data_IF_929329093654
#
_entry.id   IF_929329093654
#
_cell.length_a   1.000
_cell.length_b   1.000
_cell.length_c   1.000
_cell.angle_alpha   90.00
_cell.angle_beta   90.00
_cell.angle_gamma   90.00
#
_symmetry.space_group_name_H-M   'P 1'
#
loop_
_entity.id
_entity.type
_entity.pdbx_description
1 polymer ?
#
# COMPACT_ATOMS: atom_id res chain seq x y z
N UNK A 1 28.71 28.08 -18.08
CA UNK A 1 27.33 29.12 -18.01
C UNK A 1 26.29 28.06 -17.94
N UNK A 2 26.26 28.24 -16.05
CA UNK A 2 25.43 26.61 -15.32
C UNK A 2 24.04 26.90 -15.24
N UNK A 3 23.63 25.89 -15.94
CA UNK A 3 22.15 25.93 -15.74
C UNK A 3 22.13 25.83 -14.39
N UNK A 4 22.80 25.14 -13.91
CA UNK A 4 21.92 25.21 -12.43
C UNK A 4 21.83 26.64 -11.80
N UNK A 5 22.33 27.57 -11.87
CA UNK A 5 22.54 29.09 -11.42
C UNK A 5 21.63 29.43 -11.68
N UNK A 6 20.77 29.32 -13.10
CA UNK A 6 19.35 29.77 -13.77
C UNK A 6 18.45 29.52 -13.19
N UNK A 7 18.63 28.31 -12.87
CA UNK A 7 17.61 27.41 -11.77
C UNK A 7 17.32 27.63 -10.91
N UNK A 8 18.31 28.03 -10.08
CA UNK A 8 18.49 28.67 -8.23
C UNK A 8 17.73 29.98 -8.41
N UNK A 9 18.46 30.50 -9.85
CA UNK A 9 17.19 32.19 -9.82
C UNK A 9 16.69 32.42 -9.66
N UNK A 10 15.66 31.57 -10.51
CA UNK A 10 14.39 30.90 -11.02
C UNK A 10 13.43 30.85 -9.84
N UNK A 11 14.25 29.82 -8.98
CA UNK A 11 13.37 29.43 -7.81
C UNK A 11 13.15 30.42 -5.92
N UNK A 12 14.38 31.13 -6.32
CA UNK A 12 14.44 32.32 -5.77
C UNK A 12 13.83 33.05 -5.58
N UNK A 13 13.21 33.89 -7.28
CA UNK A 13 12.41 34.62 -7.46
C UNK A 13 10.78 34.36 -7.21
N UNK A 14 10.53 32.84 -7.25
CA UNK A 14 8.91 32.43 -7.28
C UNK A 14 9.12 32.45 -5.78
N UNK A 15 10.00 32.22 -4.60
CA UNK A 15 9.99 32.46 -3.17
C UNK A 15 9.65 33.50 -2.80
N UNK A 16 9.65 34.20 -3.05
CA UNK A 16 9.81 35.87 -2.93
C UNK A 16 8.24 36.67 -3.25
N UNK A 17 7.36 35.82 -4.02
CA UNK A 17 6.25 36.61 -4.37
C UNK A 17 5.27 36.37 -3.62
N UNK A 18 4.99 34.88 -3.50
CA UNK A 18 4.33 34.34 -2.86
C UNK A 18 3.95 33.82 -1.04
N UNK A 19 3.57 34.87 -0.01
CA UNK A 19 2.70 34.39 1.15
C UNK A 19 1.52 35.15 0.92
N UNK A 20 0.67 34.52 1.86
CA UNK A 20 0.90 33.07 2.48
C UNK A 20 0.17 32.00 1.85
N UNK A 21 1.29 31.19 1.46
CA UNK A 21 0.79 29.84 1.24
C UNK A 21 0.83 29.15 1.97
N UNK A 22 -0.39 28.86 3.03
CA UNK A 22 -0.55 27.57 3.21
C UNK A 22 -1.75 26.49 2.68
N UNK A 23 -1.08 26.76 1.23
CA UNK A 23 -1.93 25.73 0.46
C UNK A 23 -0.93 24.82 -0.54
N UNK A 24 0.17 25.21 -0.78
CA UNK A 24 1.37 24.41 -1.31
C UNK A 24 1.80 23.37 -0.13
N UNK A 25 0.83 22.45 0.64
CA UNK A 25 1.30 21.16 1.08
C UNK A 25 1.58 20.25 0.20
N UNK A 26 3.49 20.53 -0.01
CA UNK A 26 3.92 19.12 -0.88
C UNK A 26 3.61 18.26 -1.28
N UNK A 27 3.33 18.78 -2.55
CA UNK A 27 3.24 17.35 -4.04
C UNK A 27 4.46 16.95 -3.99
N UNK A 28 5.07 15.81 -3.20
CA UNK A 28 6.05 14.86 -3.68
C UNK A 28 5.43 13.84 -4.53
N UNK A 29 5.45 14.09 -5.66
CA UNK A 29 4.99 13.18 -6.46
C UNK A 29 5.77 11.51 -6.27
N UNK A 30 4.90 10.42 -6.01
CA UNK A 30 5.71 9.42 -5.88
C UNK A 30 5.69 8.89 -6.98
N UNK A 31 7.38 9.01 -7.39
CA UNK A 31 7.65 8.12 -8.54
C UNK A 31 8.20 6.84 -8.51
N UNK A 32 7.57 5.81 -8.62
CA UNK A 32 8.14 4.69 -8.19
C UNK A 32 9.61 4.40 -9.09
N UNK A 33 10.89 4.06 -8.23
CA UNK A 33 12.20 3.66 -9.03
C UNK A 33 11.58 2.00 -9.31
N UNK A 34 12.99 1.63 -9.53
CA UNK A 34 13.10 0.28 -9.83
C UNK A 34 13.59 -0.04 -8.25
N UNK A 35 14.39 0.20 -7.48
CA UNK A 35 14.59 -0.05 -6.77
C UNK A 35 13.83 -0.28 -5.05
N UNK A 36 12.83 0.84 -5.67
CA UNK A 36 11.19 0.62 -4.68
C UNK A 36 10.40 -0.66 -4.97
N UNK A 37 10.44 -0.78 -6.75
CA UNK A 37 9.92 -2.02 -7.27
C UNK A 37 10.31 -3.41 -6.79
N UNK A 38 11.51 -3.47 -6.56
CA UNK A 38 12.04 -4.48 -5.98
C UNK A 38 11.67 -5.03 -4.53
N UNK A 39 11.72 -3.90 -3.80
CA UNK A 39 11.68 -3.93 -2.02
C UNK A 39 9.92 -4.16 -2.29
N UNK A 40 8.84 -3.59 -2.87
CA UNK A 40 7.50 -4.51 -3.36
C UNK A 40 7.82 -5.60 -3.79
N UNK A 41 8.23 -6.39 -4.97
CA UNK A 41 8.32 -7.28 -5.22
C UNK A 41 8.82 -8.65 -3.87
N UNK A 42 9.58 -8.08 -3.15
CA UNK A 42 10.22 -8.94 -2.11
C UNK A 42 8.96 -9.36 -0.93
N UNK A 43 8.55 -8.23 -0.59
CA UNK A 43 7.17 -7.78 0.12
C UNK A 43 6.19 -8.70 0.34
N UNK A 44 5.98 -8.62 -1.18
CA UNK A 44 4.93 -9.82 -1.94
C UNK A 44 5.26 -11.05 -2.29
N UNK A 45 6.52 -11.44 -1.93
CA UNK A 45 6.81 -12.71 -2.47
C UNK A 45 6.91 -12.86 -3.77
N UNK A 46 6.54 -11.81 -4.81
CA UNK A 46 7.15 -12.28 -6.10
C UNK A 46 7.98 -12.01 -6.94
N UNK A 47 8.13 -12.75 -7.85
CA UNK A 47 9.79 -12.83 -9.02
C UNK A 47 9.21 -12.25 -9.80
N UNK A 48 9.41 -10.89 -10.22
CA UNK A 48 9.38 -10.64 -11.35
C UNK A 48 10.50 -10.87 -12.23
N UNK A 49 9.79 -10.93 -13.64
CA UNK A 49 10.70 -11.41 -15.24
C UNK A 49 11.61 -10.05 -14.98
N UNK A 50 12.96 -9.73 -16.00
CA UNK A 50 13.48 -8.60 -16.26
C UNK A 50 12.65 -7.83 -17.44
N UNK A 51 11.90 -8.65 -18.48
CA UNK A 51 11.14 -8.44 -19.24
C UNK A 51 9.79 -7.52 -18.86
N UNK A 52 9.35 -7.98 -17.68
CA UNK A 52 8.15 -7.38 -17.65
C UNK A 52 8.46 -5.84 -16.40
N UNK A 53 9.13 -5.85 -15.98
CA UNK A 53 9.86 -4.74 -14.97
C UNK A 53 9.12 -3.26 -15.61
N UNK A 54 9.43 -2.87 -17.07
CA UNK A 54 8.78 -1.81 -17.60
C UNK A 54 7.60 -2.13 -17.60
N UNK A 55 6.91 -2.88 -17.81
CA UNK A 55 5.39 -2.47 -17.93
C UNK A 55 4.91 -2.60 -16.49
N UNK A 56 5.49 -3.19 -15.52
CA UNK A 56 4.80 -3.16 -14.08
C UNK A 56 5.26 -1.75 -14.08
N UNK A 57 6.49 -1.39 -13.44
CA UNK A 57 6.51 0.51 -13.01
C UNK A 57 5.70 1.47 -14.17
N UNK A 58 5.12 1.42 -14.95
CA UNK A 58 4.39 2.21 -16.06
C UNK A 58 2.99 1.83 -15.40
N UNK A 59 2.46 0.58 -14.93
CA UNK A 59 1.20 0.36 -14.45
C UNK A 59 1.09 0.93 -12.86
N UNK A 60 2.42 0.65 -12.16
CA UNK A 60 2.00 1.09 -11.15
C UNK A 60 1.93 2.66 -10.61
N UNK A 61 2.47 3.25 -11.40
CA UNK A 61 3.13 4.71 -11.56
C UNK A 61 1.75 5.16 -12.03
N UNK A 62 0.80 4.85 -13.12
CA UNK A 62 -0.49 5.27 -13.29
C UNK A 62 -1.54 4.81 -12.54
N UNK A 63 -1.39 3.72 -11.42
CA UNK A 63 -2.45 3.30 -10.23
C UNK A 63 -2.29 4.99 -9.31
N UNK A 64 -0.86 4.95 -8.79
CA UNK A 64 -0.74 5.74 -7.90
C UNK A 64 -0.84 7.17 -8.80
N UNK A 65 -1.15 7.79 -9.87
CA UNK A 65 -1.22 8.87 -9.77
C UNK A 65 -3.17 8.99 -10.34
N UNK A 66 -3.41 7.83 -10.66
CA UNK A 66 -5.14 8.21 -9.78
C UNK A 66 -5.53 7.94 -8.94
N UNK A 67 -4.94 7.54 -7.88
CA UNK A 67 -5.36 7.90 -6.41
C UNK A 67 -4.79 8.82 -6.02
N UNK A 68 -4.22 9.67 -6.39
CA UNK A 68 -3.76 11.11 -6.04
C UNK A 68 -4.63 11.89 -6.41
N UNK A 69 -5.50 11.75 -7.69
CA UNK A 69 -6.64 12.52 -7.35
C UNK A 69 -7.93 12.23 -6.66
N UNK A 70 -7.79 11.44 -5.74
CA UNK A 70 -8.16 11.58 -4.54
C UNK A 70 -7.95 12.55 -3.50
N UNK A 71 -6.67 12.69 -3.21
CA UNK A 71 -6.33 13.92 -2.61
C UNK A 71 -7.12 15.31 -2.84
N UNK A 72 -7.43 15.35 -3.94
CA UNK A 72 -8.15 16.99 -4.54
C UNK A 72 -9.59 16.86 -3.57
N UNK A 73 -9.98 15.88 -3.11
CA UNK A 73 -11.60 15.92 -2.36
C UNK A 73 -11.25 16.18 -0.75
N UNK A 74 -10.36 16.91 0.03
CA UNK A 74 -9.45 16.69 0.87
C UNK A 74 -10.41 17.38 2.17
N UNK A 75 -11.29 18.14 2.12
CA UNK A 75 -12.22 18.91 3.27
C UNK A 75 -12.95 18.45 3.47
N UNK A 76 -14.43 18.01 2.70
CA UNK A 76 -15.53 17.75 3.59
C UNK A 76 -15.72 16.39 3.95
N UNK A 77 -14.87 15.14 3.28
CA UNK A 77 -15.32 13.87 3.98
C UNK A 77 -14.46 13.19 4.80
N UNK A 78 -13.10 14.50 5.24
CA UNK A 78 -12.26 13.97 6.61
C UNK A 78 -13.61 13.96 7.81
N UNK A 79 -14.20 15.08 7.81
CA UNK A 79 -15.11 15.38 9.08
C UNK A 79 -15.91 14.41 9.42
N UNK A 80 -16.14 13.66 8.33
CA UNK A 80 -17.71 12.37 8.00
C UNK A 80 -16.78 11.18 8.50
N UNK A 81 -15.42 10.60 8.41
CA UNK A 81 -15.35 9.30 8.36
C UNK A 81 -14.21 8.84 9.74
N UNK A 82 -13.84 9.83 10.56
CA UNK A 82 -13.17 9.07 11.77
C UNK A 82 -14.22 9.51 12.61
N UNK A 83 -14.76 10.38 12.89
CA UNK A 83 -16.09 10.80 13.98
C UNK A 83 -17.50 11.51 13.92
N UNK A 84 -18.26 11.20 12.32
CA UNK A 84 -19.37 11.89 12.60
C UNK A 84 -20.07 10.98 11.48
N UNK A 85 -20.89 10.14 12.66
CA UNK A 85 -22.16 10.06 12.32
C UNK A 85 -22.55 9.24 10.94
N UNK A 86 -21.17 8.80 10.27
CA UNK A 86 -22.04 8.30 8.78
C UNK A 86 -22.90 6.80 9.30
N UNK A 87 -23.54 6.90 9.78
CA UNK A 87 -24.36 5.75 10.22
C UNK A 87 -23.62 5.25 11.50
N UNK A 88 -24.59 4.22 11.99
CA UNK A 88 -23.88 2.72 12.84
C UNK A 88 -22.69 2.31 11.75
N UNK A 89 -21.86 1.51 11.98
CA UNK A 89 -21.06 0.49 11.27
C UNK A 89 -22.23 -0.21 10.67
N UNK A 90 -22.35 -0.98 9.40
CA UNK A 90 -23.63 -1.78 8.88
C UNK A 90 -24.10 -2.89 9.82
N UNK A 91 -23.40 -2.93 10.34
CA UNK A 91 -23.32 -4.03 11.99
C UNK A 91 -23.44 -3.04 12.84
N UNK A 92 -24.09 -2.65 13.40
CA UNK A 92 -24.57 -1.85 14.95
C UNK A 92 -24.45 -3.09 15.84
N UNK A 93 -23.19 -4.14 15.14
CA UNK A 93 -23.39 -5.13 16.45
C UNK A 93 -22.06 -5.22 17.37
N UNK A 94 -22.63 -5.47 18.67
CA UNK A 94 -21.82 -5.14 19.84
C UNK A 94 -21.20 -6.34 19.85
N UNK A 95 -19.64 -6.00 20.14
CA UNK A 95 -18.35 -7.26 20.07
C UNK A 95 -19.15 -8.83 19.72
N UNK A 96 -19.60 -9.63 19.04
CA UNK A 96 -19.89 -10.81 19.08
C UNK A 96 -18.21 -11.74 19.28
N UNK A 97 -18.43 -12.04 20.76
CA UNK A 97 -17.11 -12.35 20.97
C UNK A 97 -17.24 -13.86 20.65
N UNK A 98 -16.17 -14.64 20.13
CA UNK A 98 -16.44 -15.95 19.94
C UNK A 98 -16.28 -16.91 21.64
N UNK A 99 -17.07 -17.75 21.93
CA UNK A 99 -16.91 -17.86 23.65
C UNK A 99 -15.79 -18.98 23.41
N UNK A 100 -15.31 -18.90 24.47
CA UNK A 100 -13.93 -19.60 24.69
C UNK A 100 -14.03 -21.17 24.96
N UNK A 101 -14.38 -21.94 24.12
CA UNK A 101 -15.03 -23.05 24.20
C UNK A 101 -13.82 -24.22 23.22
N UNK A 102 -12.89 -25.59 23.41
CA UNK A 102 -12.06 -25.75 22.89
C UNK A 102 -13.11 -26.44 21.81
N UNK A 103 -13.08 -26.32 20.63
CA UNK A 103 -13.58 -27.41 19.56
C UNK A 103 -12.38 -28.13 18.45
N UNK A 104 -12.79 -29.46 17.49
CA UNK A 104 -11.96 -30.07 16.61
C UNK A 104 -12.44 -29.69 15.74
N UNK A 105 -12.77 -28.58 15.10
CA UNK A 105 -13.52 -28.48 13.45
C UNK A 105 -13.14 -29.38 12.41
N UNK A 106 -11.52 -29.36 12.48
CA UNK A 106 -10.99 -30.51 10.90
C UNK A 106 -10.35 -31.57 11.55
N UNK A 107 -10.61 -32.93 10.95
CA UNK A 107 -10.19 -33.77 10.81
C UNK A 107 -8.62 -33.46 10.87
N UNK A 108 -7.48 -34.18 10.89
CA UNK A 108 -5.99 -34.24 10.24
C UNK A 108 -6.34 -34.70 8.94
N UNK A 109 -6.53 -35.74 8.49
CA UNK A 109 -6.62 -36.15 7.43
C UNK A 109 -7.70 -34.60 6.22
N UNK A 110 -8.56 -34.51 6.63
CA UNK A 110 -9.25 -33.34 6.29
C UNK A 110 -8.29 -32.03 5.68
N UNK A 111 -7.85 -31.81 6.88
CA UNK A 111 -6.36 -30.64 7.07
C UNK A 111 -5.64 -30.74 5.59
N UNK A 112 -4.71 -32.22 5.85
CA UNK A 112 -3.73 -32.32 4.71
C UNK A 112 -4.45 -32.78 3.33
N UNK A 113 -5.85 -32.47 3.14
CA UNK A 113 -6.51 -33.47 1.83
C UNK A 113 -5.99 -32.58 0.38
N UNK A 114 -5.58 -31.20 0.98
CA UNK A 114 -5.51 -30.02 -0.12
C UNK A 114 -4.14 -29.90 -0.12
N UNK A 115 -2.76 -30.01 0.71
CA UNK A 115 -1.60 -29.94 0.88
C UNK A 115 -0.88 -29.90 -0.59
N UNK A 116 -0.06 -29.05 -1.57
CA UNK A 116 0.66 -29.29 -2.26
C UNK A 116 1.50 -30.68 -2.33
N UNK A 117 2.07 -30.21 -0.79
CA UNK A 117 3.43 -31.87 -0.67
C UNK A 117 3.41 -31.79 1.25
N UNK A 118 3.02 -32.71 1.31
CA UNK A 118 2.90 -33.20 2.72
C UNK A 118 3.62 -35.06 2.55
N UNK A 119 3.80 -35.15 4.16
CA UNK A 119 4.12 -36.60 4.40
C UNK A 119 2.77 -37.17 5.11
N UNK A 120 2.90 -37.89 6.10
CA UNK A 120 2.19 -38.54 6.59
C UNK A 120 1.29 -38.24 7.91
N UNK A 121 1.64 -36.84 7.86
CA UNK A 121 1.43 -36.52 9.48
C UNK A 121 1.55 -34.69 9.57
N UNK A 122 2.53 -34.40 8.10
CA UNK A 122 3.21 -33.33 8.52
C UNK A 122 3.06 -32.62 6.91
N UNK A 123 3.14 -30.57 6.66
CA UNK A 123 3.31 -30.55 5.46
C UNK A 123 4.58 -29.91 5.19
N UNK A 124 5.38 -30.40 4.30
CA UNK A 124 6.68 -30.68 3.81
C UNK A 124 7.28 -29.20 3.18
N UNK A 125 7.72 -28.61 3.79
CA UNK A 125 8.61 -27.26 3.50
C UNK A 125 9.71 -27.12 3.70
N UNK A 126 10.28 -26.18 2.22
CA UNK A 126 11.94 -26.22 2.58
C UNK A 126 12.59 -25.45 4.30
N UNK A 127 13.36 -26.12 4.49
CA UNK A 127 14.40 -25.46 5.62
C UNK A 127 14.47 -23.88 6.00
N UNK A 128 13.72 -23.49 7.14
CA UNK A 128 13.80 -22.14 7.05
C UNK A 128 15.07 -22.12 7.81
N UNK A 129 15.87 -21.01 7.44
CA UNK A 129 17.53 -20.83 8.23
C UNK A 129 17.12 -19.19 8.77
N UNK A 130 17.60 -19.78 10.11
CA UNK A 130 17.08 -18.91 11.37
C UNK A 130 18.53 -17.59 10.66
#
# INVERSE_FOLDING_TARGET
MDLELYCNKIRNTIHNIAAPLSFFKFIDIMLIDHTLLDKLAYLARLEIRPHERASMLRDLNEVVAWVEQLNELDDLLLQQDYNAEVGPPVLAQANDLRRDEAAQVLSHEAALALAPDKDANYFRIPAVRT
#
